data_IF_047491467764
#
_entry.id   IF_047491467764
#
_cell.length_a   1.000
_cell.length_b   1.000
_cell.length_c   1.000
_cell.angle_alpha   90.00
_cell.angle_beta   90.00
_cell.angle_gamma   90.00
#
_symmetry.space_group_name_H-M   'P 1'
#
loop_
_entity.id
_entity.type
_entity.pdbx_description
1 polymer ?
#
# COMPACT_ATOMS: atom_id res chain seq x y z
N UNK A 1 19.36 6.13 -23.86
CA UNK A 1 18.83 7.32 -23.77
C UNK A 1 19.84 8.44 -24.45
N UNK A 2 18.46 9.41 -24.44
CA UNK A 2 19.34 10.41 -25.73
C UNK A 2 20.59 10.93 -24.76
N UNK A 3 21.31 11.31 -25.26
CA UNK A 3 23.03 12.16 -24.80
C UNK A 3 22.62 13.51 -25.01
N UNK A 4 21.56 14.55 -24.64
CA UNK A 4 21.22 15.66 -24.97
C UNK A 4 19.48 15.79 -24.52
N UNK A 5 19.07 17.14 -24.03
CA UNK A 5 17.66 17.17 -23.61
C UNK A 5 17.19 17.10 -24.95
N UNK A 6 16.01 16.87 -24.81
CA UNK A 6 14.91 17.00 -25.99
C UNK A 6 13.99 18.24 -25.30
N UNK A 7 13.34 19.13 -26.29
CA UNK A 7 12.44 20.22 -26.08
C UNK A 7 11.41 20.24 -26.25
N UNK A 8 10.13 19.75 -25.30
CA UNK A 8 9.46 19.56 -25.14
C UNK A 8 7.85 20.28 -26.28
N UNK A 9 7.83 21.43 -26.52
CA UNK A 9 7.80 22.70 -27.41
C UNK A 9 7.88 21.60 -28.81
N UNK A 10 8.79 20.69 -29.45
CA UNK A 10 8.91 19.97 -30.77
C UNK A 10 8.67 18.74 -30.76
N UNK A 11 7.59 18.52 -29.72
CA UNK A 11 7.07 17.47 -29.62
C UNK A 11 5.61 17.57 -30.09
N UNK A 12 4.89 16.84 -30.76
CA UNK A 12 3.50 16.83 -31.12
C UNK A 12 2.24 16.78 -30.38
N UNK A 13 1.44 17.61 -30.08
CA UNK A 13 0.47 17.94 -29.56
C UNK A 13 -0.15 16.78 -28.24
N UNK A 14 0.02 15.87 -29.37
CA UNK A 14 -0.74 14.00 -28.82
C UNK A 14 0.82 13.65 -27.87
N UNK A 15 1.71 13.83 -28.28
CA UNK A 15 2.96 13.60 -27.20
C UNK A 15 2.92 14.54 -26.33
N UNK A 16 3.22 15.78 -25.77
CA UNK A 16 2.93 16.61 -25.47
C UNK A 16 2.07 16.25 -23.87
N UNK A 17 0.67 15.69 -24.45
CA UNK A 17 -0.44 15.40 -23.62
C UNK A 17 -0.44 14.31 -22.69
N UNK A 18 0.26 13.30 -23.20
CA UNK A 18 0.40 12.43 -22.29
C UNK A 18 1.66 12.30 -21.51
N UNK A 19 2.24 13.59 -21.46
CA UNK A 19 3.66 13.41 -20.82
C UNK A 19 3.33 13.58 -19.08
N UNK A 20 3.68 12.36 -18.07
CA UNK A 20 3.45 12.64 -17.08
C UNK A 20 1.81 11.76 -16.31
N UNK A 21 1.58 11.53 -17.75
CA UNK A 21 -0.17 10.67 -17.62
C UNK A 21 0.22 9.61 -17.63
N UNK A 22 -1.14 8.47 -16.37
CA UNK A 22 -1.07 7.53 -16.45
C UNK A 22 -1.87 6.94 -17.42
N UNK A 23 -2.00 5.46 -17.99
CA UNK A 23 -2.46 4.42 -18.57
C UNK A 23 -3.94 4.67 -17.50
N UNK A 24 -5.24 4.83 -18.13
CA UNK A 24 -6.56 4.94 -17.62
C UNK A 24 -7.18 3.39 -16.51
N UNK A 25 -6.19 2.14 -17.08
CA UNK A 25 -6.36 1.11 -16.42
C UNK A 25 -5.38 1.06 -15.39
N UNK A 26 -4.46 2.08 -15.15
CA UNK A 26 -3.31 2.05 -14.06
C UNK A 26 -3.70 3.44 -12.84
N UNK A 27 -5.05 4.02 -13.61
CA UNK A 27 -5.04 5.40 -12.47
C UNK A 27 -5.56 4.90 -11.10
N UNK A 28 -5.90 3.93 -10.94
CA UNK A 28 -6.36 3.45 -9.49
C UNK A 28 -5.35 2.70 -8.62
N UNK A 29 -4.10 2.56 -9.22
CA UNK A 29 -2.52 1.87 -9.08
C UNK A 29 -2.00 3.76 -8.03
N UNK A 30 -1.89 4.67 -9.30
CA UNK A 30 -1.67 5.86 -9.07
C UNK A 30 -2.33 6.14 -7.57
N UNK A 31 -3.39 6.30 -7.67
CA UNK A 31 -4.18 6.90 -6.53
C UNK A 31 -4.23 6.53 -5.23
N UNK A 32 -4.19 4.68 -5.35
CA UNK A 32 -3.72 4.06 -4.10
C UNK A 32 -2.20 4.34 -3.81
N UNK A 33 -0.96 4.60 -4.80
CA UNK A 33 0.03 5.15 -4.06
C UNK A 33 0.15 6.53 -3.33
N UNK A 34 -0.55 7.55 -3.95
CA UNK A 34 -1.02 9.46 -3.84
C UNK A 34 -1.19 9.17 -2.21
N UNK A 35 -2.82 7.99 -1.85
CA UNK A 35 -2.69 8.00 -0.48
C UNK A 35 -1.73 7.35 0.32
N UNK A 36 -0.77 6.20 0.43
CA UNK A 36 0.08 5.88 0.74
C UNK A 36 1.10 7.28 0.80
N UNK A 37 0.76 8.29 0.45
CA UNK A 37 1.95 9.41 0.44
C UNK A 37 2.78 9.44 -0.86
N UNK A 38 2.89 9.12 -1.72
CA UNK A 38 4.04 9.28 -2.93
C UNK A 38 3.19 9.95 -4.14
N UNK A 39 4.34 11.09 -4.79
CA UNK A 39 3.89 12.58 -5.22
C UNK A 39 5.39 11.91 -6.40
N UNK A 40 4.07 12.97 -7.83
CA UNK A 40 4.86 13.09 -9.34
C UNK A 40 6.17 14.32 -8.43
N UNK A 41 7.18 14.20 -9.38
CA UNK A 41 8.61 14.64 -8.98
C UNK A 41 9.22 14.85 -10.16
N UNK A 42 8.00 15.38 -11.41
CA UNK A 42 8.87 15.50 -12.58
C UNK A 42 9.91 14.73 -13.53
N UNK A 43 9.33 12.98 -12.94
CA UNK A 43 9.97 12.56 -13.62
C UNK A 43 9.48 11.57 -14.33
N UNK A 44 9.53 11.41 -15.91
CA UNK A 44 8.99 9.99 -16.69
C UNK A 44 9.59 9.15 -16.78
N UNK A 45 8.73 7.78 -17.59
CA UNK A 45 9.09 6.87 -17.92
C UNK A 45 10.11 6.85 -19.59
N UNK A 46 11.05 6.61 -19.44
CA UNK A 46 11.55 7.03 -20.86
C UNK A 46 11.11 6.14 -22.46
N UNK A 47 10.30 5.21 -22.20
CA UNK A 47 9.10 4.52 -23.07
C UNK A 47 7.96 5.16 -23.38
N UNK A 48 7.49 5.06 -22.42
CA UNK A 48 5.63 6.02 -22.62
C UNK A 48 6.01 7.14 -22.08
N UNK A 49 6.97 8.08 -21.39
CA UNK A 49 6.01 8.86 -20.88
C UNK A 49 5.44 9.08 -19.06
N UNK A 50 5.18 7.82 -18.43
CA UNK A 50 4.45 7.48 -17.42
C UNK A 50 4.95 8.64 -16.09
N UNK A 51 4.21 8.32 -15.44
CA UNK A 51 4.85 9.32 -14.38
C UNK A 51 5.43 8.49 -13.34
N UNK A 52 6.43 8.68 -13.04
CA UNK A 52 7.39 8.30 -11.65
C UNK A 52 6.93 9.21 -10.67
N UNK A 53 6.42 8.29 -9.52
CA UNK A 53 6.50 8.40 -8.29
C UNK A 53 6.96 8.18 -7.16
N UNK A 54 6.85 8.81 -6.19
CA UNK A 54 8.19 8.65 -5.32
C UNK A 54 7.51 9.53 -3.92
N UNK A 55 8.51 8.17 -2.98
CA UNK A 55 8.29 8.58 -1.22
C UNK A 55 9.15 8.75 -0.67
N UNK A 56 9.45 9.62 0.61
CA UNK A 56 10.54 9.50 1.62
C UNK A 56 9.79 8.04 2.41
N UNK A 57 10.90 6.77 2.59
CA UNK A 57 10.56 5.87 3.66
C UNK A 57 9.53 6.01 4.73
N UNK A 58 9.82 7.11 5.41
CA UNK A 58 9.11 7.55 6.93
C UNK A 58 7.92 8.02 6.43
N UNK A 59 7.63 8.51 5.26
CA UNK A 59 6.70 9.34 4.77
C UNK A 59 5.24 8.25 4.06
N UNK A 60 5.53 7.32 4.04
CA UNK A 60 4.93 5.87 3.88
C UNK A 60 3.44 5.75 4.89
N UNK A 61 3.05 5.91 4.56
CA UNK A 61 1.88 5.93 5.60
C UNK A 61 1.19 4.45 5.64
N UNK A 62 1.58 3.62 5.42
CA UNK A 62 1.24 1.90 5.59
C UNK A 62 2.83 2.14 6.44
N UNK A 63 3.69 2.02 6.27
CA UNK A 63 4.89 2.15 7.18
C UNK A 63 4.78 2.92 8.43
N UNK A 64 4.59 4.44 8.35
CA UNK A 64 4.65 5.10 9.52
C UNK A 64 3.70 4.71 10.74
N UNK A 65 2.62 4.41 10.09
CA UNK A 65 1.30 3.87 10.78
C UNK A 65 0.89 2.57 11.42
N UNK A 66 1.62 1.65 10.34
CA UNK A 66 2.39 0.18 11.20
C UNK A 66 2.80 0.58 12.43
N UNK A 67 2.06 -0.33 13.43
CA UNK A 67 2.95 -1.13 14.78
C UNK A 67 2.55 -2.24 14.79
N UNK A 68 3.38 -3.13 15.93
CA UNK A 68 3.64 -4.54 16.13
C UNK A 68 2.57 -5.24 17.34
N UNK A 69 1.82 -5.99 17.21
CA UNK A 69 0.91 -6.25 18.49
C UNK A 69 1.10 -7.78 18.35
N UNK A 70 1.23 -8.32 19.94
CA UNK A 70 0.60 -9.49 20.11
C UNK A 70 -0.09 -10.10 19.56
N UNK A 71 -0.42 -11.57 19.48
CA UNK A 71 -1.31 -12.49 19.02
C UNK A 71 -1.75 -13.47 19.52
N UNK A 72 -3.03 -13.49 19.94
CA UNK A 72 -3.74 -14.71 20.97
C UNK A 72 -5.05 -15.31 19.93
N UNK A 73 -4.25 -16.67 20.09
CA UNK A 73 -5.64 -17.48 19.28
C UNK A 73 -7.19 -17.41 19.83
N UNK A 74 -7.98 -17.34 19.22
CA UNK A 74 -9.56 -17.07 19.98
C UNK A 74 -10.61 -16.33 19.12
N UNK A 75 -11.36 -16.70 19.20
CA UNK A 75 -12.29 -15.71 18.30
C UNK A 75 -12.90 -14.15 18.60
N UNK A 76 -13.08 -13.27 17.55
CA UNK A 76 -12.75 -11.93 17.86
C UNK A 76 -14.25 -11.74 18.10
N UNK A 77 -14.62 -10.95 19.24
CA UNK A 77 -16.06 -10.81 19.47
C UNK A 77 -16.77 -10.19 18.18
N UNK A 78 -18.12 -10.58 17.82
CA UNK A 78 -18.57 -9.85 16.77
C UNK A 78 -18.77 -8.11 16.46
N UNK A 79 -18.70 -7.43 15.97
CA UNK A 79 -18.59 -5.90 16.10
C UNK A 79 -17.95 -5.85 14.52
N UNK A 80 -18.60 -4.24 14.62
CA UNK A 80 -18.17 -3.66 12.81
C UNK A 80 -17.01 -3.02 13.02
N UNK A 81 -16.01 -3.90 12.73
CA UNK A 81 -14.36 -3.79 12.41
C UNK A 81 -14.03 -3.14 11.29
N UNK A 82 -13.09 -2.21 10.85
CA UNK A 82 -12.68 -1.60 9.64
C UNK A 82 -11.53 -3.40 9.44
N UNK A 83 -11.30 -3.47 7.88
CA UNK A 83 -10.33 -4.04 7.29
C UNK A 83 -8.96 -3.08 7.80
N UNK A 84 -8.03 -4.31 8.31
CA UNK A 84 -6.57 -4.08 8.26
C UNK A 84 -5.55 -5.04 8.03
N UNK A 85 -4.46 -4.28 7.48
CA UNK A 85 -3.56 -5.09 6.44
C UNK A 85 -2.84 -5.84 8.29
N UNK A 86 -2.30 -7.04 8.23
CA UNK A 86 -2.10 -7.68 8.94
C UNK A 86 -0.44 -8.55 8.39
N UNK A 87 0.36 -8.42 9.23
CA UNK A 87 1.61 -9.55 8.01
C UNK A 87 2.44 -9.72 9.26
N UNK A 88 3.20 -10.83 9.21
CA UNK A 88 3.78 -11.34 9.68
C UNK A 88 5.42 -10.82 9.65
N UNK A 89 6.22 -11.25 10.82
CA UNK A 89 7.76 -10.38 10.95
C UNK A 89 8.56 -11.64 10.71
N UNK A 90 8.02 -12.23 9.68
CA UNK A 90 9.00 -13.33 9.01
C UNK A 90 9.24 -13.35 7.72
N UNK A 91 10.73 -12.91 7.56
CA UNK A 91 11.84 -12.69 6.00
C UNK A 91 10.94 -13.81 5.39
N UNK A 92 12.02 -14.71 5.39
CA UNK A 92 11.60 -16.19 4.27
C UNK A 92 10.57 -16.34 4.08
N UNK A 93 9.54 -16.63 4.84
CA UNK A 93 7.94 -16.80 4.78
C UNK A 93 7.16 -15.69 4.90
N UNK A 94 7.11 -14.70 4.27
CA UNK A 94 6.34 -13.66 4.11
C UNK A 94 5.06 -13.57 3.90
N UNK A 95 3.92 -13.61 4.91
CA UNK A 95 2.60 -13.79 4.80
C UNK A 95 2.02 -12.18 5.29
N UNK A 96 1.27 -12.11 4.15
CA UNK A 96 0.28 -11.09 4.50
C UNK A 96 -1.87 -11.26 4.03
N UNK A 97 -2.75 -10.58 4.65
CA UNK A 97 -3.95 -10.51 4.98
C UNK A 97 -4.47 -9.62 5.19
N UNK A 98 -5.80 -9.63 5.03
CA UNK A 98 -6.83 -9.07 5.48
C UNK A 98 -7.72 -9.15 6.48
N UNK A 99 -7.73 -8.74 7.73
CA UNK A 99 -8.62 -8.71 9.10
C UNK A 99 -9.28 -7.35 9.55
N UNK A 100 -10.21 -7.93 10.06
CA UNK A 100 -11.84 -6.97 10.01
C UNK A 100 -11.40 -7.04 12.01
N UNK A 101 -10.69 -5.94 12.48
CA UNK A 101 -9.69 -5.60 13.93
C UNK A 101 -10.10 -4.69 14.01
N UNK A 102 -10.11 -4.44 15.32
CA UNK A 102 -9.97 -2.70 15.94
C UNK A 102 -8.61 -2.86 15.46
N UNK A 103 -8.23 -1.36 14.89
CA UNK A 103 -7.06 -1.17 14.72
C UNK A 103 -6.09 -0.58 15.65
N UNK A 104 -6.33 -0.36 16.95
CA UNK A 104 -6.20 0.37 18.29
C UNK A 104 -5.64 -1.02 19.37
N UNK A 105 -6.15 -2.14 19.16
CA UNK A 105 -5.93 -3.35 19.75
C UNK A 105 -4.63 -4.00 20.49
N UNK A 106 -4.39 -3.81 21.27
CA UNK A 106 -2.99 -3.71 22.18
C UNK A 106 -2.68 -5.49 21.68
N UNK A 107 -3.51 -6.49 21.97
CA UNK A 107 -3.44 -8.06 21.12
C UNK A 107 -4.76 -8.17 20.32
N UNK A 108 -4.14 -8.74 19.13
CA UNK A 108 -4.78 -9.33 17.96
C UNK A 108 -4.94 -10.52 18.26
N UNK A 109 -6.74 -10.83 18.50
CA UNK A 109 -6.99 -12.43 18.36
C UNK A 109 -7.25 -12.32 17.09
N UNK A 110 -6.74 -13.57 16.62
CA UNK A 110 -6.96 -14.50 15.18
C UNK A 110 -7.30 -15.99 15.61
N UNK A 111 -8.25 -16.56 14.77
CA UNK A 111 -8.74 -18.00 15.16
C UNK A 111 -7.56 -18.47 14.52
N UNK A 112 -7.73 -20.09 14.30
CA UNK A 112 -6.56 -21.03 14.13
C UNK A 112 -6.79 -21.28 12.58
N UNK A 113 -7.25 -20.69 11.86
CA UNK A 113 -7.54 -20.98 10.59
C UNK A 113 -6.62 -19.76 9.93
N UNK A 114 -6.36 -18.04 11.12
CA UNK A 114 -5.89 -17.13 10.52
C UNK A 114 -4.26 -17.32 11.11
N UNK A 115 -4.03 -17.94 11.94
CA UNK A 115 -2.86 -18.35 12.51
C UNK A 115 -2.36 -19.18 11.38
N UNK A 116 -2.70 -20.17 11.18
CA UNK A 116 -2.27 -21.40 10.04
C UNK A 116 -1.98 -20.01 8.88
N UNK A 117 -2.85 -19.30 8.32
CA UNK A 117 -2.94 -18.68 6.85
C UNK A 117 -1.29 -17.35 6.81
N UNK A 118 -1.52 -17.09 8.35
CA UNK A 118 -0.29 -16.08 8.62
C UNK A 118 0.88 -16.70 8.40
N UNK A 119 0.76 -18.04 8.72
CA UNK A 119 2.27 -18.64 9.78
C UNK A 119 2.65 -18.15 10.85
N UNK A 120 2.25 -17.76 11.99
CA UNK A 120 2.51 -17.63 13.15
C UNK A 120 1.86 -18.58 14.24
N UNK A 121 2.22 -17.97 15.49
CA UNK A 121 1.42 -18.96 16.52
C UNK A 121 0.99 -17.88 17.85
N UNK A 122 -0.04 -18.48 18.31
CA UNK A 122 -0.12 -17.17 19.66
C UNK A 122 0.94 -16.97 20.22
N UNK A 123 1.37 -15.72 20.85
CA UNK A 123 2.12 -15.04 21.59
C UNK A 123 3.30 -14.50 20.57
N UNK A 124 3.12 -14.79 18.88
CA UNK A 124 4.16 -14.45 18.29
C UNK A 124 3.84 -12.63 17.60
N UNK A 125 4.58 -11.78 17.31
CA UNK A 125 4.37 -10.48 17.41
C UNK A 125 4.12 -10.24 15.83
N UNK A 126 3.11 -9.55 15.54
CA UNK A 126 2.51 -9.14 13.64
C UNK A 126 2.41 -7.85 13.56
N UNK A 127 2.50 -7.00 12.38
CA UNK A 127 2.31 -6.01 11.89
C UNK A 127 1.14 -5.57 11.58
N UNK A 128 0.15 -4.95 12.03
CA UNK A 128 -0.99 -4.14 11.94
C UNK A 128 -0.89 -2.85 11.66
N UNK A 129 -1.62 -2.49 10.49
CA UNK A 129 -1.84 -1.55 9.74
C UNK A 129 -3.67 -1.34 9.40
N UNK A 130 -4.20 -0.36 9.51
CA UNK A 130 -5.35 0.12 9.19
C UNK A 130 -5.39 0.20 7.31
N UNK A 131 -6.14 -0.61 7.07
CA UNK A 131 -6.49 -0.42 5.49
C UNK A 131 -6.87 0.93 4.83
N UNK A 132 -6.14 1.78 4.03
CA UNK A 132 -6.60 2.99 3.49
C UNK A 132 -7.99 2.62 3.12
N UNK A 133 -9.46 3.45 3.26
CA UNK A 133 -10.67 3.14 2.66
C UNK A 133 -10.56 3.57 1.28
N UNK A 134 -10.51 3.14 -0.20
CA UNK A 134 -10.99 3.50 -0.88
C UNK A 134 -12.75 4.68 -0.69
N UNK A 135 -12.32 6.13 -1.18
CA UNK A 135 -13.68 6.17 -1.21
C UNK A 135 -14.68 5.66 -2.21
N UNK A 136 -15.41 5.37 -1.85
CA UNK A 136 -16.54 5.24 -3.13
C UNK A 136 -17.00 6.20 -3.50
N UNK A 137 -16.52 7.25 -5.07
CA UNK A 137 -16.79 7.64 -5.92
C UNK A 137 -18.19 7.61 -6.38
N UNK A 138 -18.76 8.07 -5.48
CA UNK A 138 -20.59 8.39 -6.06
C UNK A 138 -20.44 8.55 -7.45
#
# INVERSE_FOLDING_TARGET
>A
MPKHPIYTHFLTPEAQAVIGEVHPQTAPARAVLEKEGFRYRNYVDIFDGGPTLECDIDRVRAIRKSRLVDVSEGQLAPGDWPACLVANENYTNFRAMLVRTNPKCERLVLTAAELDALKCNAGDTVRLVRLCPEEKTA
#
